data_IF_554010699073
#
_entry.id   IF_554010699073
#
_cell.length_a   1.000
_cell.length_b   1.000
_cell.length_c   1.000
_cell.angle_alpha   90.00
_cell.angle_beta   90.00
_cell.angle_gamma   90.00
#
_symmetry.space_group_name_H-M   'P 1'
#
loop_
_entity.id
_entity.type
_entity.pdbx_description
1 polymer ?
#
# COMPACT_ATOMS: atom_id res chain seq x y z
N UNK A 1 1.43 -67.38 -13.23
CA UNK A 1 2.95 -67.29 -13.39
C UNK A 1 3.29 -65.73 -12.32
N UNK A 2 3.71 -66.05 -11.34
CA UNK A 2 3.81 -64.72 -10.14
C UNK A 2 5.25 -64.64 -10.47
N UNK A 3 5.59 -63.03 -10.82
CA UNK A 3 7.45 -63.14 -10.73
C UNK A 3 7.56 -62.27 -9.27
N UNK A 4 8.10 -62.98 -8.53
CA UNK A 4 8.82 -62.39 -7.28
C UNK A 4 9.81 -61.47 -7.16
N UNK A 5 9.60 -60.21 -7.02
CA UNK A 5 10.82 -59.10 -7.41
C UNK A 5 11.21 -59.65 -5.43
N UNK A 6 12.85 -59.34 -5.61
CA UNK A 6 13.47 -60.03 -4.03
C UNK A 6 13.93 -58.56 -3.76
N UNK A 7 13.27 -58.08 -2.41
CA UNK A 7 13.63 -56.83 -2.07
C UNK A 7 14.25 -57.25 -1.09
N UNK A 8 16.00 -57.25 -1.24
CA UNK A 8 17.20 -57.25 0.12
C UNK A 8 17.93 -56.55 0.04
N UNK A 9 17.13 -55.58 0.73
CA UNK A 9 18.04 -54.02 1.62
C UNK A 9 18.85 -54.54 2.27
N UNK A 10 19.86 -55.61 2.41
CA UNK A 10 20.67 -55.96 3.49
C UNK A 10 21.26 -55.02 4.20
N UNK A 11 21.34 -54.44 5.65
CA UNK A 11 22.15 -53.58 6.02
C UNK A 11 23.73 -54.57 6.39
N UNK A 12 24.51 -54.15 5.83
CA UNK A 12 25.68 -54.52 5.15
C UNK A 12 26.48 -54.02 6.94
N UNK A 13 26.71 -54.50 7.88
CA UNK A 13 27.33 -54.23 9.07
C UNK A 13 29.00 -53.87 8.63
N UNK A 14 29.40 -53.19 8.68
CA UNK A 14 31.10 -53.21 8.11
C UNK A 14 31.42 -53.19 9.99
N UNK A 15 32.02 -54.26 9.63
CA UNK A 15 33.25 -55.03 10.63
C UNK A 15 34.25 -55.18 9.85
N UNK A 16 34.88 -54.20 9.84
CA UNK A 16 36.66 -54.10 9.41
C UNK A 16 37.11 -52.82 9.82
N UNK A 17 38.64 -52.89 10.39
CA UNK A 17 39.35 -51.86 10.39
C UNK A 17 40.04 -51.47 9.62
N UNK A 18 38.99 -50.48 8.79
CA UNK A 18 39.06 -49.63 7.58
C UNK A 18 39.85 -48.15 8.25
N UNK A 19 40.86 -47.83 7.24
CA UNK A 19 41.44 -45.94 7.68
C UNK A 19 40.45 -45.12 7.33
N UNK A 20 40.70 -43.93 7.80
CA UNK A 20 39.66 -43.13 8.20
C UNK A 20 39.45 -42.42 7.05
N UNK A 21 40.54 -42.57 6.01
CA UNK A 21 40.52 -41.91 4.78
C UNK A 21 39.42 -42.44 3.67
N UNK A 22 38.75 -44.07 3.93
CA UNK A 22 37.76 -44.25 2.91
C UNK A 22 36.26 -44.08 2.93
N UNK A 23 36.10 -42.80 3.64
CA UNK A 23 35.00 -42.51 3.56
C UNK A 23 34.30 -42.58 2.30
N UNK A 24 33.67 -43.44 1.68
CA UNK A 24 32.17 -43.61 0.40
C UNK A 24 31.31 -42.35 0.47
N UNK A 25 31.94 -41.76 0.00
CA UNK A 25 30.87 -40.30 -0.30
C UNK A 25 29.82 -40.80 -1.47
N UNK A 26 28.70 -41.33 -0.62
CA UNK A 26 27.86 -41.71 -2.06
C UNK A 26 27.00 -40.64 -2.21
N UNK A 27 27.24 -40.00 -3.49
CA UNK A 27 26.41 -38.97 -3.94
C UNK A 27 25.19 -39.05 -4.16
N UNK A 28 24.51 -37.89 -3.79
CA UNK A 28 23.04 -38.21 -4.21
C UNK A 28 22.72 -38.33 -4.87
N UNK A 29 23.62 -37.95 -6.08
CA UNK A 29 22.94 -38.09 -7.49
C UNK A 29 22.67 -40.13 -7.29
N UNK A 30 23.41 -40.58 -7.05
CA UNK A 30 23.22 -42.45 -7.49
C UNK A 30 21.82 -42.85 -6.26
N UNK A 31 20.83 -41.22 -5.35
CA UNK A 31 19.65 -42.22 -4.79
C UNK A 31 18.83 -42.80 -6.06
N UNK A 32 18.02 -43.64 -5.80
CA UNK A 32 16.70 -44.08 -6.71
C UNK A 32 16.08 -42.97 -7.03
N UNK A 33 15.34 -42.82 -7.67
CA UNK A 33 14.27 -41.97 -8.14
C UNK A 33 13.12 -41.91 -7.43
N UNK A 34 12.33 -42.71 -6.39
CA UNK A 34 11.44 -43.34 -5.19
C UNK A 34 11.85 -42.57 -4.28
N UNK A 35 13.49 -42.30 -3.71
CA UNK A 35 13.96 -41.84 -2.88
C UNK A 35 13.67 -40.48 -2.61
N UNK A 36 14.35 -39.88 -3.78
CA UNK A 36 14.11 -38.36 -4.24
C UNK A 36 12.74 -37.30 -4.36
N UNK A 37 11.70 -38.72 -4.68
CA UNK A 37 10.56 -38.11 -4.93
C UNK A 37 9.75 -38.16 -3.29
N UNK A 38 10.12 -39.26 -2.99
CA UNK A 38 9.17 -38.87 -1.50
C UNK A 38 9.92 -37.51 -0.82
N UNK A 39 10.86 -37.31 -0.97
CA UNK A 39 12.34 -36.28 -0.11
C UNK A 39 11.46 -35.22 -0.83
N UNK A 40 11.27 -34.75 -1.93
CA UNK A 40 10.53 -33.47 -2.60
C UNK A 40 9.39 -33.22 -2.33
N UNK A 41 8.29 -34.85 -1.77
CA UNK A 41 7.03 -34.44 -1.66
C UNK A 41 6.82 -34.00 0.08
N UNK A 42 7.95 -33.77 0.49
CA UNK A 42 7.67 -32.79 1.90
C UNK A 42 8.43 -31.56 1.77
N UNK A 43 8.96 -30.92 0.20
CA UNK A 43 9.27 -29.58 -0.02
C UNK A 43 8.04 -28.83 -0.26
N UNK A 44 7.86 -27.47 -0.05
CA UNK A 44 6.82 -26.53 -0.82
C UNK A 44 7.48 -26.72 -2.47
N UNK A 45 6.54 -26.17 -3.28
CA UNK A 45 6.62 -25.92 -4.60
C UNK A 45 8.35 -25.76 -5.37
N UNK A 46 8.48 -24.42 -5.00
CA UNK A 46 9.81 -23.47 -5.64
C UNK A 46 10.50 -24.49 -4.95
N UNK A 47 11.11 -24.90 -3.23
CA UNK A 47 11.70 -25.52 -3.23
C UNK A 47 12.03 -26.84 -3.67
N UNK A 48 11.34 -27.85 -4.14
CA UNK A 48 11.67 -28.66 -5.21
C UNK A 48 12.00 -28.93 -6.56
N UNK A 49 11.74 -27.12 -6.67
CA UNK A 49 12.27 -26.99 -8.61
C UNK A 49 13.98 -26.87 -8.30
N UNK A 50 14.21 -26.09 -7.07
CA UNK A 50 15.28 -25.55 -6.39
C UNK A 50 16.41 -27.05 -6.24
N UNK A 51 15.34 -28.21 -5.45
CA UNK A 51 15.98 -29.45 -5.31
C UNK A 51 16.81 -30.28 -6.63
N UNK A 52 15.74 -30.39 -7.47
CA UNK A 52 15.83 -30.56 -8.65
C UNK A 52 16.56 -30.15 -9.60
N UNK A 53 16.73 -28.97 -9.53
CA UNK A 53 18.32 -27.65 -10.25
C UNK A 53 19.68 -27.94 -9.79
N UNK A 54 19.26 -28.26 -8.37
CA UNK A 54 20.68 -28.53 -8.09
C UNK A 54 21.15 -29.97 -8.31
N UNK A 55 20.68 -30.44 -8.52
CA UNK A 55 20.78 -32.28 -8.94
C UNK A 55 21.02 -31.99 -10.22
N UNK A 56 20.48 -31.51 -11.23
CA UNK A 56 21.07 -31.72 -12.46
C UNK A 56 22.14 -30.62 -12.79
N UNK A 57 22.34 -29.69 -11.99
CA UNK A 57 23.65 -28.73 -12.07
C UNK A 57 24.48 -30.16 -12.34
N UNK A 58 24.58 -31.04 -11.70
CA UNK A 58 26.20 -32.51 -11.55
C UNK A 58 25.75 -33.40 -12.72
N UNK A 59 24.73 -33.51 -13.23
CA UNK A 59 24.71 -33.72 -14.55
C UNK A 59 24.14 -33.33 -15.89
N UNK A 60 25.03 -33.44 -16.80
CA UNK A 60 25.06 -32.57 -17.94
C UNK A 60 23.61 -33.81 -18.95
N UNK A 61 22.72 -33.00 -18.88
CA UNK A 61 21.69 -34.04 -19.71
C UNK A 61 21.48 -35.77 -19.36
N UNK A 62 20.84 -35.24 -18.00
CA UNK A 62 20.25 -36.39 -17.56
C UNK A 62 19.00 -36.71 -17.32
N UNK A 63 18.25 -37.72 -17.72
CA UNK A 63 16.84 -37.60 -18.71
C UNK A 63 15.58 -37.18 -17.23
N UNK A 64 14.81 -36.44 -18.23
CA UNK A 64 13.71 -36.04 -18.40
C UNK A 64 12.93 -36.52 -17.16
N UNK A 65 12.37 -37.72 -17.13
CA UNK A 65 12.01 -38.53 -16.13
C UNK A 65 12.28 -38.63 -14.51
N UNK A 66 13.62 -38.44 -14.37
CA UNK A 66 14.12 -37.91 -12.95
C UNK A 66 13.58 -36.71 -12.15
N UNK A 67 13.58 -35.61 -13.41
CA UNK A 67 12.90 -34.30 -13.14
C UNK A 67 12.06 -34.16 -12.96
N UNK A 68 10.65 -34.45 -13.93
CA UNK A 68 9.42 -34.98 -13.99
C UNK A 68 9.51 -36.16 -12.32
N UNK A 69 9.86 -36.58 -12.05
CA UNK A 69 9.48 -37.47 -10.73
C UNK A 69 9.63 -36.74 -9.53
N UNK A 70 10.06 -35.74 -9.76
CA UNK A 70 10.94 -34.66 -8.24
C UNK A 70 9.96 -33.83 -8.54
N UNK A 71 10.06 -32.81 -9.82
CA UNK A 71 9.40 -31.28 -9.87
C UNK A 71 7.81 -31.60 -10.13
N UNK A 72 7.13 -33.09 -10.70
CA UNK A 72 6.26 -33.12 -11.11
C UNK A 72 5.38 -32.23 -12.31
N UNK A 73 4.22 -33.13 -12.44
CA UNK A 73 3.48 -32.51 -13.62
C UNK A 73 2.69 -30.81 -13.77
N UNK A 74 2.44 -30.59 -12.86
CA UNK A 74 1.54 -29.24 -13.00
C UNK A 74 2.78 -27.78 -11.91
N UNK A 75 2.95 -27.35 -13.47
CA UNK A 75 3.66 -26.04 -13.33
C UNK A 75 3.32 -24.75 -13.74
N UNK A 76 2.19 -24.72 -13.77
CA UNK A 76 1.29 -23.54 -14.03
C UNK A 76 1.37 -22.11 -13.83
N UNK A 77 1.77 -22.34 -12.56
CA UNK A 77 2.23 -21.02 -11.62
C UNK A 77 3.56 -21.30 -10.88
N UNK A 78 4.18 -20.52 -10.60
CA UNK A 78 5.79 -20.12 -10.38
C UNK A 78 5.49 -19.21 -9.26
N UNK A 79 5.91 -18.68 -8.36
CA UNK A 79 5.82 -17.51 -7.12
C UNK A 79 7.16 -17.70 -6.71
N UNK A 80 7.94 -17.50 -6.65
CA UNK A 80 9.12 -16.86 -5.53
C UNK A 80 8.81 -16.67 -4.02
N UNK A 81 7.35 -16.06 -4.03
CA UNK A 81 6.79 -15.97 -2.41
C UNK A 81 6.52 -17.09 -1.67
N UNK A 82 6.74 -18.20 -2.73
CA UNK A 82 6.22 -19.76 -1.88
C UNK A 82 8.01 -20.08 -0.77
N UNK A 83 8.86 -19.17 -1.16
CA UNK A 83 9.89 -20.14 -0.57
C UNK A 83 10.20 -18.39 0.89
N UNK A 84 11.21 -19.17 1.56
CA UNK A 84 11.52 -18.04 2.45
C UNK A 84 12.70 -16.85 1.57
N UNK A 85 12.08 -15.30 2.12
CA UNK A 85 12.59 -14.08 1.80
C UNK A 85 14.05 -14.35 1.52
N UNK A 86 14.80 -14.87 2.75
CA UNK A 86 16.25 -14.92 2.82
C UNK A 86 17.06 -15.70 1.91
N UNK A 87 15.84 -16.72 1.42
CA UNK A 87 16.31 -17.25 0.45
C UNK A 87 16.07 -16.76 -1.09
N UNK A 88 15.15 -16.49 -1.39
CA UNK A 88 14.36 -15.64 -2.60
C UNK A 88 15.66 -14.65 -2.52
N UNK A 89 15.87 -13.60 -1.88
CA UNK A 89 16.84 -12.54 -2.39
C UNK A 89 18.62 -12.94 -2.71
N UNK A 90 18.62 -14.37 -2.25
CA UNK A 90 20.25 -14.80 -2.48
C UNK A 90 19.98 -15.33 -3.56
N UNK A 91 18.96 -15.69 -4.51
CA UNK A 91 18.62 -15.93 -6.01
C UNK A 91 19.11 -15.18 -7.04
N UNK A 92 20.19 -15.65 -7.96
CA UNK A 92 20.76 -14.73 -9.10
C UNK A 92 20.01 -15.17 -10.57
N UNK A 93 20.47 -14.60 -11.32
CA UNK A 93 19.64 -15.48 -13.15
C UNK A 93 20.54 -16.61 -13.61
N UNK A 94 21.24 -17.08 -12.87
CA UNK A 94 21.55 -18.52 -13.20
C UNK A 94 20.89 -19.85 -12.55
N UNK A 95 20.09 -19.26 -11.19
CA UNK A 95 19.26 -20.04 -10.84
C UNK A 95 17.91 -19.82 -11.40
N UNK A 96 17.36 -18.47 -11.78
CA UNK A 96 16.07 -18.56 -12.44
C UNK A 96 16.44 -19.37 -13.55
N UNK A 97 17.37 -19.04 -14.13
CA UNK A 97 17.15 -20.15 -15.29
C UNK A 97 17.02 -21.42 -15.08
N UNK A 98 17.84 -21.80 -14.51
CA UNK A 98 17.94 -23.12 -14.24
C UNK A 98 16.48 -23.64 -13.54
N UNK A 99 15.65 -22.71 -13.09
CA UNK A 99 14.70 -23.42 -12.47
C UNK A 99 13.57 -23.48 -13.81
N UNK A 100 13.84 -22.51 -14.41
CA UNK A 100 12.75 -22.31 -15.61
C UNK A 100 13.09 -23.21 -16.64
N UNK A 101 13.92 -23.37 -16.96
CA UNK A 101 14.44 -25.05 -18.16
C UNK A 101 14.00 -25.81 -17.42
N UNK A 102 14.03 -26.62 -15.78
CA UNK A 102 13.83 -27.69 -15.21
C UNK A 102 12.25 -27.89 -15.21
N UNK A 103 11.35 -26.75 -15.25
CA UNK A 103 9.95 -27.02 -15.86
C UNK A 103 9.70 -26.83 -17.29
N UNK A 104 10.39 -26.69 -18.30
CA UNK A 104 9.80 -26.46 -19.33
C UNK A 104 9.38 -25.33 -19.53
N UNK A 105 9.54 -23.95 -19.04
CA UNK A 105 8.90 -23.00 -18.28
C UNK A 105 7.66 -21.89 -20.06
N UNK A 106 9.02 -22.27 -20.96
CA UNK A 106 8.12 -21.67 -22.53
C UNK A 106 6.85 -22.36 -23.10
N UNK A 107 6.83 -23.92 -22.22
CA UNK A 107 5.92 -24.69 -23.13
C UNK A 107 4.69 -24.90 -21.76
N UNK A 108 5.19 -24.94 -20.34
CA UNK A 108 4.57 -25.06 -19.23
C UNK A 108 3.53 -23.70 -18.44
N UNK A 109 4.81 -23.20 -18.03
CA UNK A 109 4.50 -22.10 -17.10
C UNK A 109 3.13 -20.80 -17.52
N UNK A 110 1.99 -20.35 -16.80
CA UNK A 110 1.19 -19.95 -17.35
C UNK A 110 1.33 -18.64 -16.53
N UNK A 111 1.95 -19.00 -15.72
CA UNK A 111 2.37 -17.54 -14.16
C UNK A 111 3.39 -17.33 -13.97
N UNK A 112 4.40 -16.13 -14.01
CA UNK A 112 5.60 -16.07 -13.17
C UNK A 112 5.53 -15.05 -12.36
N UNK A 113 5.98 -14.74 -11.03
CA UNK A 113 5.76 -13.78 -10.16
C UNK A 113 7.33 -13.81 -9.12
N UNK A 114 8.50 -13.38 -9.79
CA UNK A 114 9.72 -13.07 -9.05
C UNK A 114 9.89 -12.22 -7.37
N UNK A 115 8.85 -12.07 -6.85
CA UNK A 115 8.43 -12.37 -5.55
C UNK A 115 9.81 -12.56 -4.54
N UNK A 116 10.43 -11.20 -4.20
CA UNK A 116 11.54 -10.77 -3.75
C UNK A 116 12.54 -11.65 -4.47
N UNK A 117 12.69 -11.80 -5.76
CA UNK A 117 14.36 -12.24 -6.49
C UNK A 117 14.86 -10.77 -6.70
N UNK A 118 15.57 -9.82 -5.63
CA UNK A 118 15.56 -8.58 -5.82
C UNK A 118 17.26 -8.45 -6.45
N UNK A 119 17.75 -9.84 -6.58
CA UNK A 119 19.23 -9.40 -7.30
C UNK A 119 19.26 -9.97 -8.09
N UNK A 120 18.23 -10.16 -9.33
CA UNK A 120 18.91 -10.37 -10.53
C UNK A 120 18.75 -9.26 -11.76
N UNK A 121 19.05 -9.71 -12.52
CA UNK A 121 18.97 -8.54 -13.70
C UNK A 121 18.42 -8.76 -14.81
N UNK A 122 17.36 -9.75 -14.90
CA UNK A 122 16.91 -10.06 -16.05
C UNK A 122 17.27 -11.26 -17.43
N UNK A 123 18.47 -11.61 -17.12
CA UNK A 123 18.99 -12.36 -17.86
C UNK A 123 18.34 -13.64 -17.74
N UNK A 124 17.79 -14.50 -16.75
CA UNK A 124 17.86 -15.61 -15.66
C UNK A 124 16.32 -15.98 -16.70
N UNK A 125 15.72 -15.05 -17.45
CA UNK A 125 14.03 -14.68 -17.92
C UNK A 125 14.45 -15.47 -18.99
N UNK A 126 15.60 -15.64 -20.03
CA UNK A 126 15.64 -16.18 -21.46
C UNK A 126 15.08 -17.59 -21.75
N UNK A 127 14.82 -18.23 -20.85
CA UNK A 127 14.47 -19.60 -21.01
C UNK A 127 12.48 -19.20 -21.54
N UNK A 128 11.94 -18.33 -21.03
CA UNK A 128 11.09 -17.25 -21.38
C UNK A 128 10.72 -17.04 -23.13
N UNK A 129 11.55 -17.20 -23.57
CA UNK A 129 11.76 -16.32 -24.84
C UNK A 129 10.84 -17.32 -26.04
N UNK A 130 9.85 -16.68 -26.83
CA UNK A 130 9.47 -17.22 -27.36
C UNK A 130 7.52 -17.89 -26.85
N UNK A 131 7.75 -17.79 -25.75
CA UNK A 131 6.23 -18.27 -24.96
C UNK A 131 4.72 -18.37 -25.68
N UNK A 132 4.36 -19.22 -25.63
CA UNK A 132 3.04 -18.63 -26.16
C UNK A 132 1.83 -18.70 -25.18
N UNK A 133 2.07 -19.79 -24.37
CA UNK A 133 1.22 -20.10 -23.20
C UNK A 133 1.37 -18.78 -21.78
N UNK A 134 2.58 -18.32 -21.80
CA UNK A 134 2.42 -17.24 -20.18
C UNK A 134 1.08 -16.45 -20.62
N UNK A 135 0.71 -16.44 -19.78
CA UNK A 135 -0.77 -15.16 -19.38
C UNK A 135 -0.50 -14.26 -18.17
N UNK A 136 0.58 -14.37 -17.55
CA UNK A 136 1.09 -13.69 -16.38
C UNK A 136 2.65 -13.62 -15.95
N UNK A 137 3.42 -11.96 -16.20
CA UNK A 137 4.85 -12.10 -15.68
C UNK A 137 4.71 -10.84 -14.80
N UNK A 138 5.35 -11.01 -13.44
CA UNK A 138 5.03 -10.20 -12.52
C UNK A 138 7.15 -9.94 -12.15
N UNK A 139 7.19 -8.53 -12.76
CA UNK A 139 8.65 -8.56 -12.07
C UNK A 139 8.76 -7.21 -10.63
N UNK A 140 7.78 -6.91 -10.58
CA UNK A 140 7.52 -5.69 -9.31
C UNK A 140 8.55 -6.14 -8.31
N UNK A 141 9.43 -7.72 -7.80
CA UNK A 141 10.46 -8.15 -6.89
C UNK A 141 9.86 -7.66 -5.18
N UNK A 142 8.85 -7.48 -4.97
CA UNK A 142 8.45 -7.76 -3.91
C UNK A 142 7.18 -8.29 -3.45
N UNK A 143 6.86 -8.95 -2.40
CA UNK A 143 6.06 -9.68 -1.67
C UNK A 143 4.36 -9.18 -2.18
N UNK A 144 3.33 -9.72 -1.97
CA UNK A 144 2.03 -9.47 -2.52
C UNK A 144 1.76 -8.30 -0.91
N UNK A 145 1.11 -7.40 -1.49
CA UNK A 145 0.86 -6.14 -0.93
C UNK A 145 1.88 -5.89 -0.24
N UNK A 146 3.31 -5.57 -0.79
CA UNK A 146 4.15 -4.62 -0.53
C UNK A 146 4.35 -3.42 -1.16
N UNK A 147 4.84 -2.41 -1.11
CA UNK A 147 5.35 -1.37 -2.03
C UNK A 147 6.07 -1.47 -2.74
N UNK A 148 6.40 -1.48 -3.97
CA UNK A 148 7.30 -1.89 -5.28
C UNK A 148 8.36 -1.47 -4.98
N UNK A 149 8.51 0.08 -4.13
CA UNK A 149 9.82 1.00 -3.57
C UNK A 149 10.78 0.10 -2.98
N UNK A 150 11.82 -0.38 -4.09
CA UNK A 150 12.66 -1.40 -3.57
C UNK A 150 14.11 -0.44 -3.18
N UNK A 151 14.82 -0.38 -1.80
CA UNK A 151 16.17 0.23 -1.35
C UNK A 151 17.21 -1.39 -0.94
N UNK A 152 18.19 -1.08 -1.23
CA UNK A 152 18.89 -0.47 -3.08
C UNK A 152 17.37 -0.95 -4.00
N UNK A 153 18.11 -0.08 -5.09
CA UNK A 153 17.62 -0.06 -6.30
C UNK A 153 17.47 -1.42 -6.73
N UNK A 154 16.90 -2.34 -7.38
CA UNK A 154 17.57 -3.57 -7.50
C UNK A 154 18.14 -3.40 -8.89
N UNK A 155 18.98 -4.41 -9.75
CA UNK A 155 20.21 -4.58 -10.79
C UNK A 155 18.78 -4.93 -12.06
N UNK A 156 17.74 -5.06 -11.92
CA UNK A 156 16.73 -5.81 -13.05
C UNK A 156 16.73 -4.35 -14.29
N UNK A 157 17.35 -5.26 -15.51
CA UNK A 157 17.85 -3.93 -16.51
C UNK A 157 16.75 -4.14 -17.64
N UNK A 158 16.30 -3.02 -18.20
CA UNK A 158 15.00 -3.12 -19.49
C UNK A 158 15.80 -3.93 -20.99
N UNK A 159 17.13 -3.91 -20.67
CA UNK A 159 18.16 -4.39 -21.75
C UNK A 159 18.41 -5.47 -21.92
N UNK A 160 18.04 -6.48 -20.59
CA UNK A 160 17.99 -7.88 -21.19
C UNK A 160 16.73 -8.55 -21.19
N UNK A 161 15.61 -7.60 -20.21
CA UNK A 161 14.19 -8.10 -19.96
C UNK A 161 13.53 -7.75 -21.43
N UNK A 162 13.78 -6.49 -21.80
CA UNK A 162 12.31 -6.23 -22.92
C UNK A 162 12.69 -7.16 -24.19
N UNK A 163 13.82 -7.70 -25.06
CA UNK A 163 14.34 -8.58 -25.97
C UNK A 163 13.71 -9.80 -25.73
N UNK A 164 13.57 -10.46 -23.96
CA UNK A 164 12.64 -11.58 -23.95
C UNK A 164 10.86 -11.13 -24.46
N UNK A 165 10.63 -10.43 -23.47
CA UNK A 165 9.21 -9.93 -23.85
C UNK A 165 8.23 -9.55 -25.22
N UNK A 166 9.45 -8.89 -26.04
CA UNK A 166 9.19 -8.59 -27.66
C UNK A 166 8.88 -10.38 -27.79
N UNK A 167 9.67 -11.10 -27.63
CA UNK A 167 10.08 -11.82 -28.37
C UNK A 167 8.48 -12.66 -28.32
N UNK A 168 8.05 -12.82 -27.00
CA UNK A 168 6.91 -13.30 -26.53
C UNK A 168 5.59 -12.89 -27.00
N UNK A 169 5.54 -11.40 -27.22
CA UNK A 169 4.67 -10.24 -27.87
C UNK A 169 4.27 -10.90 -29.58
N UNK A 170 5.57 -10.89 -29.92
CA UNK A 170 5.57 -11.20 -31.53
C UNK A 170 5.03 -12.50 -32.14
N UNK A 171 5.30 -13.36 -30.45
CA UNK A 171 4.32 -14.70 -31.07
C UNK A 171 2.75 -14.46 -31.64
N UNK A 172 2.51 -15.01 -32.54
CA UNK A 172 1.06 -15.28 -33.16
C UNK A 172 0.34 -16.07 -31.59
N UNK A 173 -0.98 -15.63 -31.24
CA UNK A 173 -1.59 -16.53 -30.23
C UNK A 173 -0.93 -16.96 -29.64
N UNK A 174 0.07 -15.80 -28.48
CA UNK A 174 0.40 -15.82 -27.65
C UNK A 174 -0.21 -15.39 -26.29
N UNK A 175 -0.24 -15.83 -25.29
CA UNK A 175 -1.65 -15.76 -24.07
C UNK A 175 -1.15 -14.41 -23.45
N UNK A 176 0.02 -14.22 -23.15
CA UNK A 176 0.38 -12.84 -22.14
C UNK A 176 -0.53 -11.49 -22.23
N UNK A 177 -1.46 -11.97 -20.76
CA UNK A 177 -2.24 -10.81 -20.62
C UNK A 177 -1.84 -9.64 -19.78
N UNK A 178 -0.98 -9.91 -18.53
CA UNK A 178 -0.54 -9.22 -17.90
C UNK A 178 0.78 -8.88 -17.92
N UNK A 179 1.68 -7.80 -17.65
CA UNK A 179 2.57 -6.98 -16.96
C UNK A 179 2.71 -6.16 -16.05
N UNK A 180 3.50 -6.81 -14.89
CA UNK A 180 3.60 -5.67 -13.95
C UNK A 180 5.30 -5.55 -13.90
N UNK A 181 5.96 -4.34 -13.90
CA UNK A 181 6.70 -3.92 -14.55
C UNK A 181 7.82 -3.26 -13.03
N UNK A 182 8.85 -2.98 -12.92
CA UNK A 182 9.54 -2.85 -11.61
C UNK A 182 9.29 -1.61 -11.33
N UNK A 183 9.04 -0.86 -10.37
CA UNK A 183 9.13 0.69 -10.01
C UNK A 183 10.19 1.05 -10.29
N UNK A 184 11.31 1.09 -10.06
CA UNK A 184 12.63 1.62 -10.74
C UNK A 184 12.75 1.60 -12.46
N UNK A 185 11.90 1.02 -13.56
CA UNK A 185 11.75 1.35 -14.64
C UNK A 185 11.13 3.11 -14.46
N UNK A 186 10.35 3.54 -14.15
CA UNK A 186 9.49 4.16 -13.61
C UNK A 186 10.69 5.50 -13.23
N UNK A 187 11.45 5.42 -12.35
CA UNK A 187 12.28 6.62 -11.68
C UNK A 187 13.34 7.60 -12.38
N UNK A 188 13.55 6.63 -13.09
CA UNK A 188 15.19 6.97 -14.30
C UNK A 188 14.64 7.66 -15.27
N UNK A 189 13.55 8.09 -16.03
CA UNK A 189 13.51 8.55 -17.43
C UNK A 189 12.98 7.40 -18.10
N UNK A 190 12.27 7.02 -18.76
CA UNK A 190 11.74 5.97 -19.91
C UNK A 190 12.84 6.05 -21.00
N UNK A 191 13.08 4.61 -20.76
CA UNK A 191 14.45 4.35 -22.18
C UNK A 191 13.03 4.44 -23.10
N UNK A 192 13.83 4.85 -24.86
CA UNK A 192 13.31 5.05 -25.78
C UNK A 192 12.84 3.39 -26.21
N UNK A 193 13.63 2.42 -25.77
CA UNK A 193 13.38 1.06 -26.01
C UNK A 193 12.02 0.39 -25.40
N UNK A 194 11.87 0.83 -23.60
CA UNK A 194 10.44 0.37 -22.97
C UNK A 194 9.54 1.41 -23.65
N UNK A 195 9.77 2.86 -23.82
CA UNK A 195 8.26 3.32 -24.89
C UNK A 195 8.40 2.36 -26.29
N UNK A 196 9.31 2.12 -26.72
CA UNK A 196 8.94 1.28 -27.70
C UNK A 196 8.06 -0.36 -27.09
N UNK A 197 8.27 -0.89 -26.50
CA UNK A 197 8.03 -1.58 -26.21
C UNK A 197 7.08 -1.33 -25.89
N UNK A 198 6.17 -0.80 -24.92
CA UNK A 198 5.24 -0.40 -24.39
C UNK A 198 4.38 -0.02 -25.80
N UNK A 199 4.46 0.49 -26.42
CA UNK A 199 3.91 0.99 -27.63
C UNK A 199 3.13 -0.20 -28.30
N UNK A 200 4.19 -1.50 -28.77
CA UNK A 200 3.68 -2.94 -29.16
C UNK A 200 3.12 -3.66 -27.98
N UNK A 201 3.14 -3.67 -26.82
CA UNK A 201 2.45 -4.48 -25.95
C UNK A 201 0.82 -4.02 -25.70
N UNK A 202 0.65 -2.46 -25.80
CA UNK A 202 -0.81 -1.99 -26.12
C UNK A 202 -1.58 -2.44 -27.34
N UNK A 203 -0.62 -2.14 -28.65
CA UNK A 203 -1.52 -2.75 -29.81
C UNK A 203 -1.84 -4.23 -29.63
N UNK A 204 -0.64 -4.77 -29.56
CA UNK A 204 -1.08 -6.66 -29.44
C UNK A 204 -2.35 -6.83 -28.29
N UNK A 205 -2.28 -5.79 -27.23
CA UNK A 205 -3.70 -5.93 -26.13
C UNK A 205 -5.22 -5.73 -27.09
N UNK A 206 -4.70 -4.44 -27.97
CA UNK A 206 -5.90 -4.11 -28.50
C UNK A 206 -6.29 -4.91 -29.88
N UNK A 207 -5.63 -5.49 -30.51
CA UNK A 207 -5.67 -6.05 -31.66
C UNK A 207 -6.40 -7.64 -31.40
N UNK A 208 -6.63 -8.03 -29.97
CA UNK A 208 -7.08 -8.97 -29.55
C UNK A 208 -8.61 -8.70 -29.27
N UNK A 209 -9.19 -7.15 -28.93
CA UNK A 209 -10.33 -7.06 -29.09
C UNK A 209 -11.01 -7.94 -28.18
N UNK A 210 -10.43 -7.46 -26.89
CA UNK A 210 -10.62 -7.70 -25.37
C UNK A 210 -11.65 -6.78 -25.06
N UNK A 211 -12.88 -7.36 -24.59
CA UNK A 211 -13.89 -7.12 -23.94
C UNK A 211 -13.64 -6.95 -22.62
N UNK A 212 -14.40 -6.35 -21.73
CA UNK A 212 -15.01 -5.76 -20.38
C UNK A 212 -15.71 -7.15 -19.58
N UNK A 213 -15.17 -8.02 -18.81
CA UNK A 213 -16.18 -9.11 -18.18
C UNK A 213 -17.41 -8.99 -17.47
N UNK A 214 -17.95 -7.07 -17.21
CA UNK A 214 -19.19 -6.68 -16.86
C UNK A 214 -19.71 -6.46 -17.66
N UNK A 215 -19.43 -5.82 -18.48
CA UNK A 215 -20.39 -5.16 -19.66
C UNK A 215 -20.33 -5.08 -20.88
N UNK A 216 -19.31 -6.35 -20.88
CA UNK A 216 -18.66 -6.60 -22.38
C UNK A 216 -18.83 -5.47 -23.77
N UNK A 217 -18.04 -4.02 -22.99
CA UNK A 217 -17.62 -3.38 -23.89
C UNK A 217 -16.17 -3.42 -24.19
N UNK A 218 -15.67 -3.16 -25.56
CA UNK A 218 -14.21 -3.08 -25.45
C UNK A 218 -13.38 -2.32 -24.65
N UNK A 219 -12.22 -2.76 -24.95
CA UNK A 219 -11.47 -2.20 -24.20
C UNK A 219 -10.09 -2.20 -24.88
N UNK A 220 -9.09 -1.12 -24.89
CA UNK A 220 -9.71 0.32 -23.64
C UNK A 220 -10.29 0.92 -24.00
N UNK A 221 -11.44 1.94 -23.43
CA UNK A 221 -12.40 2.78 -24.20
C UNK A 221 -11.30 3.97 -24.53
N UNK A 222 -11.61 4.59 -25.65
CA UNK A 222 -11.10 5.42 -26.08
C UNK A 222 -9.39 5.71 -26.14
N UNK A 223 -9.17 6.84 -25.94
CA UNK A 223 -7.37 7.18 -26.18
C UNK A 223 -6.57 6.67 -24.79
N UNK A 224 -7.01 5.52 -24.10
CA UNK A 224 -6.46 4.68 -22.63
C UNK A 224 -5.94 4.13 -23.09
N UNK A 225 -4.28 3.78 -22.50
CA UNK A 225 -3.89 2.40 -23.08
C UNK A 225 -3.72 1.47 -21.90
N UNK A 226 -3.19 0.48 -22.16
CA UNK A 226 -3.35 0.03 -21.36
C UNK A 226 -2.20 -0.70 -20.51
N UNK A 227 -1.26 -0.19 -20.44
CA UNK A 227 -0.21 0.27 -19.92
C UNK A 227 -0.21 1.93 -19.82
N UNK A 228 -0.70 2.69 -18.77
CA UNK A 228 -0.35 3.83 -18.51
C UNK A 228 0.82 4.96 -18.48
N UNK A 229 0.97 6.25 -18.48
CA UNK A 229 2.34 6.81 -18.26
C UNK A 229 3.13 6.16 -17.29
N UNK A 230 2.48 6.28 -16.30
CA UNK A 230 2.87 5.28 -14.25
C UNK A 230 3.34 3.84 -14.29
N UNK A 231 3.21 3.45 -15.69
CA UNK A 231 4.23 2.49 -15.77
C UNK A 231 3.18 0.72 -15.23
N UNK A 232 1.69 1.64 -15.05
CA UNK A 232 0.77 0.66 -14.21
C UNK A 232 -0.19 -0.24 -15.49
N UNK A 233 -0.63 -1.56 -15.48
CA UNK A 233 -1.28 -2.18 -16.31
C UNK A 233 -2.70 -1.62 -15.87
N UNK A 234 -3.71 -0.74 -16.80
CA UNK A 234 -4.83 -0.80 -16.64
C UNK A 234 -5.87 -1.50 -16.63
N UNK A 235 -6.79 -2.02 -16.75
CA UNK A 235 -8.27 -2.73 -16.57
C UNK A 235 -8.27 -3.94 -16.55
N UNK A 236 -7.57 -4.30 -16.16
CA UNK A 236 -6.87 -6.14 -16.18
C UNK A 236 -6.56 -6.49 -14.39
N UNK A 237 -7.45 -7.37 -13.95
CA UNK A 237 -7.57 -7.61 -12.37
C UNK A 237 -6.20 -8.49 -12.22
N UNK A 238 -5.14 -8.25 -11.79
CA UNK A 238 -3.84 -9.31 -11.34
C UNK A 238 -4.41 -10.60 -10.83
N UNK A 239 -4.78 -10.94 -10.70
CA UNK A 239 -5.21 -12.16 -9.44
C UNK A 239 -5.72 -12.73 -10.87
N UNK A 240 -7.71 -12.84 -10.87
CA UNK A 240 -8.32 -13.32 -11.79
C UNK A 240 -7.70 -13.19 -13.65
N UNK A 241 -6.88 -12.19 -13.88
CA UNK A 241 -6.87 -11.97 -15.17
C UNK A 241 -8.06 -11.68 -16.44
N UNK A 242 -8.94 -11.69 -15.48
CA UNK A 242 -10.13 -10.83 -16.21
C UNK A 242 -10.22 -9.39 -16.16
N UNK A 243 -10.60 -8.93 -17.72
CA UNK A 243 -10.98 -7.39 -17.53
C UNK A 243 -11.82 -6.47 -17.69
N UNK A 244 -11.89 -5.51 -17.63
CA UNK A 244 -12.44 -4.27 -16.76
C UNK A 244 -13.22 -3.11 -16.76
N UNK A 245 -13.79 -2.61 -17.42
CA UNK A 245 -14.12 -0.70 -17.15
C UNK A 245 -13.54 -0.01 -16.50
N UNK A 246 -12.61 1.00 -16.13
CA UNK A 246 -13.12 1.64 -15.23
C UNK A 246 -14.69 2.05 -15.00
N UNK A 247 -14.91 2.41 -15.52
CA UNK A 247 -16.28 3.09 -15.49
C UNK A 247 -17.21 1.71 -14.73
N UNK A 248 -17.03 0.53 -14.73
CA UNK A 248 -18.45 -0.55 -14.01
C UNK A 248 -18.44 -0.47 -13.11
N UNK A 249 -19.16 -0.51 -12.28
CA UNK A 249 -19.88 -0.23 -10.86
C UNK A 249 -20.16 -1.43 -10.10
N UNK A 250 -20.45 -2.15 -9.06
CA UNK A 250 -21.14 -3.08 -8.38
C UNK A 250 -22.42 -2.36 -8.05
N UNK A 251 -23.41 -3.17 -7.87
CA UNK A 251 -24.62 -2.88 -6.83
C UNK A 251 -24.44 -1.93 -5.98
N UNK A 252 -23.61 -1.80 -5.28
CA UNK A 252 -23.19 -0.94 -4.56
C UNK A 252 -22.85 0.73 -4.94
N UNK A 253 -22.03 0.54 -6.49
CA UNK A 253 -21.79 2.09 -6.81
C UNK A 253 -20.86 1.83 -6.86
N UNK A 254 -20.05 1.17 -6.15
CA UNK A 254 -18.45 1.21 -5.83
C UNK A 254 -17.82 0.31 -7.35
N UNK A 255 -16.09 0.82 -7.94
CA UNK A 255 -15.82 0.50 -8.83
C UNK A 255 -15.39 -0.77 -8.77
N UNK A 256 -15.70 -1.67 -10.18
CA UNK A 256 -15.36 -3.17 -10.07
C UNK A 256 -14.12 -3.56 -10.08
N UNK A 257 -13.26 -2.99 -10.46
CA UNK A 257 -11.49 -2.92 -10.78
C UNK A 257 -11.26 -1.84 -9.63
N UNK A 258 -10.41 -1.58 -8.32
CA UNK A 258 -9.85 -1.01 -7.99
C UNK A 258 -8.54 -1.31 -8.41
N UNK A 259 -7.66 0.29 -7.81
CA UNK A 259 -6.24 -0.12 -7.69
C UNK A 259 -5.29 0.63 -6.94
N UNK A 260 -4.74 -0.02 -6.60
CA UNK A 260 -4.27 -0.02 -5.08
C UNK A 260 -2.95 0.61 -5.18
N UNK A 261 -2.69 1.90 -4.21
CA UNK A 261 -1.94 3.30 -4.17
C UNK A 261 -0.76 2.61 -4.02
N UNK A 262 -0.61 1.55 -2.46
CA UNK A 262 0.60 0.94 -2.21
C UNK A 262 1.29 -0.16 -2.94
N UNK A 263 0.55 -1.46 -3.33
CA UNK A 263 0.89 -2.36 -4.15
C UNK A 263 1.19 -2.62 -5.39
N UNK A 264 0.40 -1.19 -6.32
CA UNK A 264 0.65 -0.74 -7.69
C UNK A 264 -0.17 -1.87 -8.68
N UNK A 265 -1.13 -2.43 -8.01
CA UNK A 265 -1.77 -3.70 -8.52
C UNK A 265 -3.39 -3.14 -8.67
N UNK A 266 -3.72 -3.81 -9.75
CA UNK A 266 -5.28 -3.85 -10.00
C UNK A 266 -6.34 -4.71 -9.11
N UNK A 267 -6.71 -4.96 -8.96
CA UNK A 267 -8.01 -6.15 -8.45
C UNK A 267 -9.30 -5.91 -8.43
N UNK A 268 -9.93 -6.74 -8.83
CA UNK A 268 -11.80 -6.86 -9.12
C UNK A 268 -12.14 -7.10 -7.24
N UNK A 269 -13.06 -6.57 -7.20
CA UNK A 269 -13.79 -6.91 -5.87
C UNK A 269 -13.85 -7.98 -5.49
N UNK A 270 -14.20 -8.42 -6.38
CA UNK A 270 -14.06 -10.95 -6.18
C UNK A 270 -13.02 -11.33 -5.83
N UNK A 271 -11.68 -10.28 -5.85
CA UNK A 271 -10.27 -11.05 -5.91
C UNK A 271 -9.82 -10.54 -4.26
N UNK A 272 -9.97 -8.83 -4.73
CA UNK A 272 -9.60 -8.25 -3.52
C UNK A 272 -10.09 -7.14 -3.05
N UNK A 273 -10.33 -7.14 -1.86
CA UNK A 273 -10.89 -5.73 -1.04
C UNK A 273 -10.46 -4.88 -0.99
N UNK A 274 -10.93 -3.57 -1.57
CA UNK A 274 -9.96 -2.30 -1.39
C UNK A 274 -10.65 -1.26 -0.56
N UNK A 275 -10.14 -0.20 0.18
CA UNK A 275 -10.58 0.50 0.82
C UNK A 275 -10.53 2.20 0.06
N UNK A 276 -11.59 3.31 0.02
CA UNK A 276 -10.78 4.17 -0.33
C UNK A 276 -10.26 4.86 1.32
N UNK A 277 -9.16 5.74 0.84
CA UNK A 277 -8.69 6.45 2.10
C UNK A 277 -9.44 8.35 2.19
N UNK A 278 -10.31 8.66 2.78
CA UNK A 278 -11.12 9.96 2.45
C UNK A 278 -10.10 11.08 2.51
N UNK A 279 -9.25 11.13 3.39
CA UNK A 279 -7.72 11.47 3.58
C UNK A 279 -7.24 12.38 2.31
N UNK A 280 -6.74 11.11 1.47
CA UNK A 280 -5.88 11.12 0.70
C UNK A 280 -6.38 10.73 -0.82
N UNK A 281 -7.45 10.50 -1.12
CA UNK A 281 -8.25 10.20 -2.23
C UNK A 281 -8.26 9.19 -2.91
N UNK A 282 -6.77 7.76 -1.97
CA UNK A 282 -6.34 6.68 -2.83
C UNK A 282 -7.19 5.62 -1.80
N UNK A 283 -7.01 4.39 -2.97
CA UNK A 283 -7.57 3.28 -3.19
C UNK A 283 -6.22 2.23 -1.88
N UNK A 284 -6.77 1.21 -1.31
CA UNK A 284 -5.21 -0.15 -1.19
C UNK A 284 -6.31 -0.86 -1.06
N UNK A 285 -5.50 -1.98 -1.19
CA UNK A 285 -6.08 -3.33 -0.80
C UNK A 285 -5.98 -2.83 0.66
N UNK A 286 -6.64 -4.20 1.29
CA UNK A 286 -7.18 -4.34 2.73
C UNK A 286 -6.38 -4.45 3.51
N UNK A 287 -5.27 -5.90 2.93
CA UNK A 287 -3.70 -6.13 3.52
C UNK A 287 -2.80 -5.55 2.97
N UNK A 288 -2.87 -4.47 2.42
CA UNK A 288 -2.33 -3.61 1.91
C UNK A 288 -1.30 -2.33 3.43
N UNK A 289 -2.82 -1.87 4.00
CA UNK A 289 -2.35 -1.04 5.09
C UNK A 289 -3.85 -1.28 5.81
N UNK A 290 -3.37 -0.91 7.50
CA UNK A 290 -3.84 -0.52 8.45
C UNK A 290 -5.50 0.45 7.90
N UNK A 291 -6.07 0.42 8.25
CA UNK A 291 -7.75 1.77 8.30
C UNK A 291 -8.04 1.34 9.46
N UNK A 292 -8.19 2.71 10.23
CA UNK A 292 -8.83 3.55 11.20
C UNK A 292 -10.40 3.98 10.70
N UNK A 293 -11.85 3.12 10.97
CA UNK A 293 -12.59 3.98 11.01
C UNK A 293 -13.31 5.14 11.49
N UNK A 294 -13.82 6.20 10.62
CA UNK A 294 -14.56 7.17 11.13
C UNK A 294 -15.39 7.23 12.15
N UNK A 295 -15.29 7.84 13.23
CA UNK A 295 -16.14 7.83 14.72
C UNK A 295 -17.43 8.64 14.24
N UNK A 296 -17.50 9.39 13.23
CA UNK A 296 -19.00 9.76 12.83
C UNK A 296 -19.57 9.38 11.28
N UNK A 297 -18.65 8.52 10.68
CA UNK A 297 -19.31 8.24 9.60
C UNK A 297 -18.59 6.78 9.08
N UNK A 298 -19.14 6.19 7.45
CA UNK A 298 -18.36 4.97 7.37
C UNK A 298 -17.37 5.24 6.72
N UNK A 299 -16.73 6.62 6.50
CA UNK A 299 -15.43 6.53 6.10
C UNK A 299 -14.08 5.98 6.93
N UNK A 300 -13.62 5.53 6.19
CA UNK A 300 -11.71 5.10 7.00
C UNK A 300 -10.67 5.85 6.84
N UNK A 301 -9.76 6.31 6.96
CA UNK A 301 -8.19 7.06 7.14
C UNK A 301 -7.54 5.68 7.24
N UNK A 302 -6.43 5.98 6.38
CA UNK A 302 -4.96 4.93 6.21
C UNK A 302 -4.22 5.39 7.42
N UNK A 303 -3.23 4.50 7.65
CA UNK A 303 -1.70 5.25 8.97
C UNK A 303 -1.45 6.24 8.25
N UNK A 304 -0.95 6.38 7.07
CA UNK A 304 0.15 7.24 6.83
C UNK A 304 -0.97 9.12 6.64
N UNK A 305 -1.93 8.84 6.41
CA UNK A 305 -3.02 10.71 6.72
C UNK A 305 -3.20 10.50 8.14
N UNK A 306 -2.97 9.42 9.20
CA UNK A 306 -2.77 9.83 10.18
C UNK A 306 -1.99 10.23 10.86
N UNK A 307 -0.78 9.86 10.64
CA UNK A 307 0.76 9.41 10.99
C UNK A 307 1.24 11.17 10.47
N UNK A 308 0.90 11.68 9.42
CA UNK A 308 1.10 13.10 8.85
C UNK A 308 0.61 14.02 9.85
N UNK A 309 -0.70 13.67 10.52
CA UNK A 309 -1.02 14.78 11.11
C UNK A 309 -2.36 15.39 9.98
N UNK A 310 -2.91 14.61 8.86
CA UNK A 310 -3.54 14.38 7.80
C UNK A 310 -5.07 14.56 8.51
N UNK A 311 -4.94 14.03 9.57
CA UNK A 311 -6.43 13.49 10.04
C UNK A 311 -7.01 14.44 10.57
N UNK A 312 -8.28 15.01 10.08
CA UNK A 312 -8.99 15.74 9.73
C UNK A 312 -8.69 16.88 11.70
N UNK A 313 -9.26 15.80 12.19
CA UNK A 313 -9.13 16.17 13.67
C UNK A 313 -9.38 14.89 14.62
N UNK A 314 -8.64 14.68 15.47
CA UNK A 314 -8.92 13.55 16.68
C UNK A 314 -9.28 14.34 18.08
N UNK A 315 -10.50 13.54 17.98
CA UNK A 315 -11.53 14.72 19.61
C UNK A 315 -10.60 13.57 20.93
N UNK A 316 -9.96 14.59 21.56
CA UNK A 316 -9.39 14.54 22.99
C UNK A 316 -10.30 13.96 23.82
N UNK A 317 -11.59 13.64 24.05
CA UNK A 317 -12.27 12.37 24.88
C UNK A 317 -12.30 11.26 24.75
N UNK A 318 -12.80 10.98 23.41
CA UNK A 318 -13.20 9.54 23.32
C UNK A 318 -12.44 9.33 21.85
N UNK A 319 -11.16 9.78 22.03
CA UNK A 319 -9.85 9.42 20.92
C UNK A 319 -10.47 9.16 19.66
N UNK A 320 -11.94 9.64 19.42
CA UNK A 320 -12.20 9.25 18.01
C UNK A 320 -11.87 10.24 17.02
N UNK A 321 -11.75 9.34 15.88
CA UNK A 321 -10.96 10.22 14.51
C UNK A 321 -12.22 10.43 13.67
N UNK A 322 -12.12 11.97 13.11
CA UNK A 322 -13.40 12.22 12.73
C UNK A 322 -12.83 13.35 11.13
N UNK A 323 -13.93 13.07 10.46
CA UNK A 323 -13.47 13.55 8.84
C UNK A 323 -14.23 15.17 8.91
N UNK A 324 -13.29 16.01 8.42
CA UNK A 324 -13.36 17.62 8.42
C UNK A 324 -14.50 17.97 7.49
N UNK A 325 -14.70 17.28 6.38
CA UNK A 325 -16.24 17.71 5.48
C UNK A 325 -17.24 16.95 5.63
N UNK A 326 -17.22 15.57 5.73
CA UNK A 326 -18.21 14.79 5.38
C UNK A 326 -19.56 14.93 6.72
N UNK A 327 -18.55 14.99 7.82
CA UNK A 327 -18.75 14.14 9.12
C UNK A 327 -19.84 15.63 9.71
N UNK A 328 -20.52 15.93 8.68
CA UNK A 328 -21.36 17.64 9.38
C UNK A 328 -22.01 17.47 10.63
N UNK A 329 -22.46 16.35 10.76
CA UNK A 329 -23.76 15.96 12.21
C UNK A 329 -22.99 16.15 13.14
N UNK A 330 -21.40 15.78 13.42
CA UNK A 330 -20.41 15.75 14.13
C UNK A 330 -19.77 16.63 13.82
N UNK A 331 -19.75 18.27 13.59
CA UNK A 331 -18.67 19.08 13.38
C UNK A 331 -18.18 19.09 15.10
N UNK A 332 -16.88 19.30 14.65
CA UNK A 332 -15.79 19.63 15.57
C UNK A 332 -16.22 20.50 16.24
N UNK A 333 -17.09 21.18 17.08
CA UNK A 333 -17.58 22.44 16.92
C UNK A 333 -16.52 23.48 17.52
N UNK A 334 -15.21 22.97 18.00
CA UNK A 334 -14.29 23.63 18.81
C UNK A 334 -12.83 23.08 19.06
N UNK A 335 -12.29 24.02 18.30
CA UNK A 335 -10.60 23.75 18.98
C UNK A 335 -10.16 24.86 20.63
N UNK A 336 -9.83 24.29 21.64
CA UNK A 336 -9.40 24.90 22.07
C UNK A 336 -8.37 26.01 22.08
N UNK A 337 -8.25 27.04 22.13
CA UNK A 337 -7.52 28.00 21.12
C UNK A 337 -5.98 27.97 21.78
N UNK A 338 -6.36 27.83 23.23
CA UNK A 338 -4.55 27.75 24.51
C UNK A 338 -3.95 25.94 24.09
N UNK A 339 -4.84 25.22 23.60
CA UNK A 339 -3.86 23.77 23.41
C UNK A 339 -4.19 23.26 22.35
N UNK A 340 -5.07 23.54 21.23
CA UNK A 340 -5.29 22.94 20.57
C UNK A 340 -5.56 22.21 20.12
N UNK A 341 -6.39 21.16 21.10
CA UNK A 341 -6.98 19.79 21.60
C UNK A 341 -8.36 20.25 20.83
N UNK A 342 -8.96 19.19 20.16
CA UNK A 342 -10.62 19.21 19.74
C UNK A 342 -11.34 18.24 20.48
N UNK A 343 -12.41 18.71 20.67
CA UNK A 343 -13.42 17.57 20.79
C UNK A 343 -14.63 17.88 19.87
N UNK A 344 -15.27 16.22 19.96
CA UNK A 344 -16.43 15.91 19.44
C UNK A 344 -18.09 16.52 19.80
N UNK A 345 -19.06 16.77 18.68
CA UNK A 345 -19.99 17.07 19.66
C UNK A 345 -20.25 16.48 20.56
N UNK A 346 -20.71 14.72 20.51
CA UNK A 346 -20.97 14.21 21.49
C UNK A 346 -20.44 14.37 22.43
N UNK A 347 -19.09 14.05 22.76
CA UNK A 347 -17.88 14.36 24.15
C UNK A 347 -18.59 15.98 24.72
N UNK A 348 -18.39 17.11 23.99
CA UNK A 348 -18.73 18.15 24.08
C UNK A 348 -20.38 18.64 24.95
N UNK A 349 -21.32 17.10 24.29
CA UNK A 349 -22.74 17.40 24.87
C UNK A 349 -22.74 16.57 26.16
N UNK A 350 -21.95 15.54 26.39
CA UNK A 350 -21.46 14.99 27.31
C UNK A 350 -21.07 15.62 28.64
N UNK A 351 -20.23 16.33 28.56
CA UNK A 351 -19.07 17.46 29.07
C UNK A 351 -20.45 19.14 29.27
N UNK A 352 -21.27 19.26 28.84
CA UNK A 352 -21.96 20.37 28.85
C UNK A 352 -23.19 20.37 29.50
N UNK A 353 -23.08 19.82 31.10
CA UNK A 353 -24.17 20.85 30.98
C UNK A 353 -23.93 22.71 31.46
N UNK A 354 -23.10 22.88 31.00
CA UNK A 354 -22.37 24.37 31.15
C UNK A 354 -21.02 24.86 30.08
N UNK A 355 -21.99 25.37 28.97
CA UNK A 355 -20.77 25.76 28.06
C UNK A 355 -19.55 25.76 28.23
N UNK A 356 -18.29 25.61 27.23
CA UNK A 356 -16.93 25.97 27.24
C UNK A 356 -16.71 27.22 27.57
N UNK A 357 -16.45 27.75 28.38
CA UNK A 357 -16.20 29.26 28.63
C UNK A 357 -15.56 29.76 27.44
N UNK A 358 -16.08 30.70 26.61
CA UNK A 358 -15.55 31.65 25.54
C UNK A 358 -15.28 32.53 25.66
N UNK A 359 -13.68 33.35 25.77
CA UNK A 359 -14.00 35.02 25.93
C UNK A 359 -14.69 35.53 25.47
N UNK A 360 -15.85 36.69 25.46
CA UNK A 360 -16.67 37.13 24.87
C UNK A 360 -15.98 38.43 23.52
N UNK A 361 -14.40 38.78 24.42
CA UNK A 361 -13.86 39.42 23.64
C UNK A 361 -12.96 39.25 22.13
N UNK A 362 -12.07 38.44 22.44
CA UNK A 362 -10.87 37.63 21.34
C UNK A 362 -12.02 36.34 20.48
N UNK A 363 -13.14 35.59 21.37
CA UNK A 363 -13.97 34.59 21.00
C UNK A 363 -12.98 33.05 21.22
N UNK A 364 -11.86 33.33 21.93
CA UNK A 364 -10.96 32.08 22.12
C UNK A 364 -11.75 31.20 23.39
N UNK A 365 -11.47 29.48 22.54
CA UNK A 365 -12.24 29.01 24.07
C UNK A 365 -11.23 27.90 24.52
N UNK A 366 -11.45 27.77 25.76
CA UNK A 366 -10.71 27.40 26.63
C UNK A 366 -10.59 25.90 27.06
N UNK A 367 -10.52 24.84 27.31
CA UNK A 367 -10.40 23.55 27.58
C UNK A 367 -10.30 23.55 29.09
N UNK A 368 -10.77 22.39 29.86
CA UNK A 368 -10.61 22.58 31.37
C UNK A 368 -9.71 22.25 32.02
N UNK A 369 -8.61 21.68 31.06
CA UNK A 369 -7.56 21.58 31.20
C UNK A 369 -6.10 22.44 31.09
N UNK A 370 -6.56 23.08 30.33
CA UNK A 370 -5.86 24.33 30.26
C UNK A 370 -6.10 25.83 31.29
N UNK A 371 -7.54 25.89 31.52
CA UNK A 371 -8.11 26.51 32.21
C UNK A 371 -7.47 26.39 34.36
N UNK A 372 -7.02 24.86 34.00
CA UNK A 372 -6.37 24.43 35.41
C UNK A 372 -4.88 24.53 35.07
N UNK A 373 -4.10 24.25 34.43
CA UNK A 373 -3.34 23.86 34.23
C UNK A 373 -2.31 25.58 34.15
N UNK A 374 -3.24 27.09 33.85
CA UNK A 374 -2.46 28.11 34.01
C UNK A 374 -2.90 28.79 34.93
N UNK A 375 -3.51 28.19 36.07
CA UNK A 375 -3.90 29.28 37.21
C UNK A 375 -5.00 30.07 37.14
N UNK A 376 -5.36 30.73 38.55
CA UNK A 376 -6.63 31.92 38.33
C UNK A 376 -6.15 33.12 37.88
N UNK A 377 -4.93 33.55 37.37
CA UNK A 377 -4.79 34.57 36.37
C UNK A 377 -4.85 34.47 34.79
N UNK A 378 -5.02 33.51 34.54
CA UNK A 378 -5.48 32.92 33.32
C UNK A 378 -6.75 32.67 32.65
N UNK A 379 -7.62 31.92 33.67
CA UNK A 379 -8.53 31.44 34.12
C UNK A 379 -9.54 32.21 33.78
N UNK A 380 -10.71 31.45 32.49
CA UNK A 380 -12.01 32.62 32.23
C UNK A 380 -12.38 33.21 33.59
N UNK A 381 -12.70 34.11 33.74
CA UNK A 381 -13.24 35.02 35.08
C UNK A 381 -14.66 35.31 34.46
N UNK A 382 -16.10 34.77 35.14
CA UNK A 382 -16.95 35.40 34.60
C UNK A 382 -17.15 37.02 35.65
N UNK A 383 -17.33 38.32 34.95
CA UNK A 383 -17.64 39.32 35.50
C UNK A 383 -19.24 38.87 36.82
N UNK A 384 -19.09 38.96 37.70
CA UNK A 384 -20.03 38.75 39.23
C UNK A 384 -21.68 39.44 38.41
N UNK A 385 -21.25 40.65 37.59
CA UNK A 385 -22.01 41.64 37.85
C UNK A 385 -23.02 41.30 36.38
N UNK A 386 -22.66 41.20 35.80
CA UNK A 386 -23.01 40.68 34.01
C UNK A 386 -22.95 39.23 33.29
N UNK A 387 -22.48 38.23 34.46
CA UNK A 387 -22.48 37.04 33.94
C UNK A 387 -21.56 36.74 32.71
N UNK A 388 -20.71 37.80 32.35
CA UNK A 388 -19.65 37.97 31.22
C UNK A 388 -18.54 37.41 31.50
N UNK A 389 -17.67 36.10 30.45
CA UNK A 389 -16.81 35.45 30.39
C UNK A 389 -15.19 36.26 29.71
N UNK A 390 -14.13 37.00 30.43
CA UNK A 390 -13.24 36.94 29.78
C UNK A 390 -11.81 36.76 30.26
N UNK A 391 -10.78 36.22 29.07
CA UNK A 391 -9.87 35.45 29.77
C UNK A 391 -8.65 36.51 30.01
N UNK A 392 -7.38 36.04 30.57
CA UNK A 392 -6.51 36.85 30.97
C UNK A 392 -5.88 38.15 30.21
N UNK A 393 -5.56 38.01 29.10
CA UNK A 393 -4.83 38.27 27.90
C UNK A 393 -5.63 39.78 27.44
N UNK A 394 -7.07 39.56 27.91
CA UNK A 394 -8.06 40.20 27.37
C UNK A 394 -8.89 41.08 28.38
N UNK A 395 -8.36 40.71 29.94
CA UNK A 395 -8.60 41.75 30.78
C UNK A 395 -7.58 42.05 31.35
N UNK A 396 -6.62 42.48 30.74
CA UNK A 396 -5.32 43.43 30.93
C UNK A 396 -6.04 44.70 30.26
N UNK A 397 -6.31 44.70 28.98
CA UNK A 397 -6.87 45.58 28.08
C UNK A 397 -8.04 46.08 28.54
N UNK A 398 -8.87 45.58 29.68
CA UNK A 398 -9.78 46.62 30.73
C UNK A 398 -8.79 47.10 31.58
N UNK A 399 -8.35 48.24 31.26
CA UNK A 399 -7.73 48.92 32.88
C UNK A 399 -8.73 49.57 33.53
N UNK A 400 -8.78 49.19 34.74
CA UNK A 400 -9.94 49.43 36.06
C UNK A 400 -8.88 49.52 37.05
N UNK A 401 -8.66 51.12 37.32
CA UNK A 401 -7.98 51.50 39.05
C UNK A 401 -9.00 50.70 39.77
N UNK A 402 -8.74 50.13 41.04
CA UNK A 402 -9.69 49.85 42.08
C UNK A 402 -9.80 48.24 41.98
N UNK A 403 -9.74 47.71 43.69
CA UNK A 403 -9.67 46.77 43.85
C UNK A 403 -11.00 45.79 43.97
N UNK A 404 -12.40 46.60 43.77
CA UNK A 404 -13.64 46.08 44.47
C UNK A 404 -14.68 46.44 42.97
N UNK A 405 -14.98 45.15 42.59
CA UNK A 405 -16.11 45.20 41.66
C UNK A 405 -17.38 45.59 42.13
N UNK A 406 -17.61 46.80 42.09
CA UNK A 406 -19.06 47.33 42.24
C UNK A 406 -19.82 47.39 41.13
N UNK A 407 -20.93 47.27 40.38
CA UNK A 407 -21.34 47.69 39.14
C UNK A 407 -22.90 48.17 39.62
N UNK A 408 -23.24 49.08 39.52
CA UNK A 408 -24.26 49.54 40.00
C UNK A 408 -25.28 49.34 38.39
N UNK A 409 -26.26 48.26 39.40
CA UNK A 409 -27.59 47.96 38.57
C UNK A 409 -28.18 49.32 37.62
N UNK A 410 -28.38 49.58 36.76
CA UNK A 410 -28.96 49.86 36.14
C UNK A 410 -30.23 49.31 35.12
N UNK A 411 -31.63 50.26 36.09
CA UNK A 411 -32.68 49.01 36.16
C UNK A 411 -33.33 49.00 35.05
N UNK A 412 -33.43 49.63 33.52
CA UNK A 412 -34.12 49.73 32.14
C UNK A 412 -32.64 49.19 31.26
N UNK A 413 -31.77 49.09 31.57
CA UNK A 413 -31.01 47.83 30.28
C UNK A 413 -29.71 46.92 30.79
N UNK A 414 -30.24 45.81 31.01
CA UNK A 414 -29.50 44.51 30.95
C UNK A 414 -27.99 44.40 30.22
N UNK A 415 -27.55 45.55 29.75
CA UNK A 415 -26.03 45.58 29.05
C UNK A 415 -25.56 46.77 30.47
N UNK A 416 -24.47 45.87 30.84
CA UNK A 416 -23.14 46.43 31.88
C UNK A 416 -22.50 47.82 31.13
N UNK A 417 -22.63 48.62 31.60
CA UNK A 417 -22.56 50.12 30.65
C UNK A 417 -20.96 50.55 30.92
N UNK A 418 -19.67 49.63 31.74
CA UNK A 418 -18.81 49.66 31.46
C UNK A 418 -18.07 48.73 29.81
N UNK A 419 -18.83 47.67 29.73
CA UNK A 419 -19.06 46.87 28.22
C UNK A 419 -19.02 47.45 27.17
N UNK A 420 -19.95 47.73 27.44
CA UNK A 420 -20.76 49.25 25.90
C UNK A 420 -19.58 50.33 25.53
N UNK A 421 -19.34 51.32 26.53
CA UNK A 421 -18.21 52.37 25.73
C UNK A 421 -17.10 51.60 25.02
N UNK A 422 -16.26 50.55 25.41
CA UNK A 422 -15.45 49.96 25.05
C UNK A 422 -15.48 49.19 23.14
N UNK A 423 -17.09 48.80 22.76
CA UNK A 423 -17.15 48.24 21.97
C UNK A 423 -17.45 49.16 20.63
N UNK A 424 -18.04 50.44 21.04
CA UNK A 424 -17.96 51.50 20.18
C UNK A 424 -16.84 52.47 19.64
N UNK A 425 -15.48 52.01 20.18
CA UNK A 425 -14.28 53.00 20.01
C UNK A 425 -13.18 51.88 19.05
N UNK A 426 -13.31 51.04 18.81
CA UNK A 426 -12.35 50.15 18.18
C UNK A 426 -13.09 49.53 16.92
N UNK A 427 -13.59 49.70 16.09
CA UNK A 427 -13.86 49.42 14.77
C UNK A 427 -13.35 49.64 13.60
N UNK A 428 -12.40 50.71 14.07
CA UNK A 428 -11.82 51.50 12.89
C UNK A 428 -10.54 51.20 12.60
N UNK A 429 -9.46 51.03 13.99
CA UNK A 429 -7.76 51.09 13.71
C UNK A 429 -6.87 49.90 14.20
N UNK A 430 -7.32 49.06 14.09
CA UNK A 430 -6.50 47.68 14.17
C UNK A 430 -6.83 46.28 12.76
N UNK A 431 -6.88 46.62 11.57
CA UNK A 431 -6.83 45.67 10.36
C UNK A 431 -5.85 45.99 10.36
N UNK A 432 -4.90 46.99 10.54
CA UNK A 432 -3.41 47.55 9.81
C UNK A 432 -2.01 47.12 10.34
N UNK A 433 -2.24 46.55 11.28
CA UNK A 433 -1.04 46.14 12.02
C UNK A 433 -0.56 44.35 12.29
N UNK A 434 -1.28 43.81 11.46
CA UNK A 434 -1.30 41.63 11.20
C UNK A 434 -1.00 41.64 10.21
N UNK A 435 -0.51 42.48 9.50
CA UNK A 435 -0.10 42.26 7.94
C UNK A 435 1.16 42.82 7.60
N UNK A 436 2.31 42.79 8.32
CA UNK A 436 3.28 43.22 7.49
C UNK A 436 4.07 42.92 6.16
N UNK A 437 4.11 43.56 5.18
CA UNK A 437 4.83 43.56 4.09
C UNK A 437 5.47 45.00 3.69
N UNK A 438 6.75 44.95 3.75
CA UNK A 438 8.07 45.46 3.74
C UNK A 438 8.21 46.26 2.17
N UNK A 439 8.10 47.21 1.55
CA UNK A 439 8.61 47.81 0.70
C UNK A 439 9.51 48.98 0.98
N UNK A 440 10.44 48.44 0.39
CA UNK A 440 11.55 49.44 0.52
C UNK A 440 11.53 50.43 -0.95
N UNK A 441 12.04 51.46 -0.71
CA UNK A 441 11.91 52.89 -1.54
C UNK A 441 13.51 53.47 -1.41
N UNK A 442 14.02 52.43 -2.26
CA UNK A 442 15.44 53.60 -2.60
C UNK A 442 15.02 55.03 -3.77
N UNK A 443 16.56 55.67 -3.45
CA UNK A 443 16.39 57.50 -3.65
C UNK A 443 16.43 57.26 -5.26
#
# INVERSE_FOLDING_TARGET
>A
MASAVNDSCKRRRLLGDASPEDFISCPLSDLPNGVMTNVANYLDAPSRLFFAAALTNQIAVASDERNTAIVGNEWTTLDFGDIEKDLAVKLIDGDISAVLLCIDAVNRLKRLKLTNCINITGVGLEPLRGSTIIEQIDLSLVGDHQSPNISPKPPISCEFVLPILDSIIEREGCSLRHLQFPSVWSEGGKSIQFEQFRIRYNEMLDNRGVGCAKCNTNLPPGDLSWIGERIVQNFTCYECLKHFCITCTNDDGEGVLGHCHNCKKGYCTDCQKSKGCICCDFEYCVDCRDFTDCSGCDSVFCEECIASGNEHSKCYECEGRFCNDFCAKYEISTHCDSCKKSCCNNCQEDYHQEDWPSCKRCRDCFCDDCNEKKGILYAIQMCDSCYTSYCGDCREFVTFEGDDIMCEEDEENKNCAGCVQLAGLISDEKWRLRNGSSFELSK
#
